data_IF_867251096278
#
_entry.id   IF_867251096278
#
_cell.length_a   1.000
_cell.length_b   1.000
_cell.length_c   1.000
_cell.angle_alpha   90.00
_cell.angle_beta   90.00
_cell.angle_gamma   90.00
#
_symmetry.space_group_name_H-M   'P 1'
#
loop_
_entity.id
_entity.type
_entity.pdbx_description
1 polymer ?
#
# COMPACT_ATOMS: atom_id res chain seq x y z
N UNK A 1 8.65 21.29 4.35
CA UNK A 1 8.07 20.15 4.62
C UNK A 1 6.39 19.99 4.06
N UNK A 2 6.43 19.68 2.89
CA UNK A 2 5.08 19.78 2.28
C UNK A 2 4.21 18.77 3.07
N UNK A 3 3.03 19.83 3.68
CA UNK A 3 1.87 18.90 4.24
C UNK A 3 1.04 18.29 3.80
N UNK A 4 1.59 16.79 3.66
CA UNK A 4 0.36 16.22 2.40
C UNK A 4 -1.00 15.41 3.50
N UNK A 5 -1.03 16.33 4.38
CA UNK A 5 -2.50 15.90 5.25
C UNK A 5 -2.70 14.36 5.37
N UNK A 6 -1.44 13.47 5.54
CA UNK A 6 -1.25 11.92 5.51
C UNK A 6 -2.05 11.90 6.81
N UNK A 7 -3.25 10.75 6.71
CA UNK A 7 -3.67 10.62 8.24
C UNK A 7 -3.65 8.69 7.64
N UNK A 8 -3.23 7.94 9.19
CA UNK A 8 -3.23 6.88 9.13
C UNK A 8 -4.40 6.44 10.38
N UNK A 9 -5.35 5.49 9.78
CA UNK A 9 -6.38 4.93 10.76
C UNK A 9 -6.83 3.43 11.03
N UNK A 10 -6.76 3.14 12.25
CA UNK A 10 -7.22 2.03 12.35
C UNK A 10 -8.62 2.16 12.49
N UNK A 11 -9.53 1.69 11.73
CA UNK A 11 -11.58 1.95 11.37
C UNK A 11 -11.53 0.41 11.55
N UNK A 12 -13.07 0.69 12.83
CA UNK A 12 -14.11 -0.27 12.56
C UNK A 12 -14.26 -1.58 11.40
N UNK A 13 -14.01 -2.65 11.59
CA UNK A 13 -13.91 -3.66 10.63
C UNK A 13 -15.58 -3.55 10.32
N UNK A 14 -15.52 -3.78 8.83
CA UNK A 14 -16.86 -4.09 8.26
C UNK A 14 -17.94 -5.40 7.95
N UNK A 15 -16.70 -6.25 8.58
CA UNK A 15 -17.15 -7.87 8.22
C UNK A 15 -16.33 -8.53 9.66
N UNK A 16 -16.99 -9.93 10.14
CA UNK A 16 -16.54 -10.15 11.33
C UNK A 16 -15.28 -11.12 11.29
N UNK A 17 -15.40 -11.35 9.65
CA UNK A 17 -14.21 -12.13 9.50
C UNK A 17 -12.40 -11.57 9.24
N UNK A 18 -12.91 -9.94 9.77
CA UNK A 18 -11.90 -8.75 9.63
C UNK A 18 -11.46 -8.94 10.73
N UNK A 19 -10.47 -8.84 11.45
CA UNK A 19 -9.72 -8.67 12.60
C UNK A 19 -9.78 -7.10 12.77
N UNK A 20 -8.77 -6.51 11.59
CA UNK A 20 -8.08 -5.49 11.73
C UNK A 20 -8.03 -4.94 10.49
N UNK A 21 -8.54 -2.98 10.16
CA UNK A 21 -8.87 -2.48 9.10
C UNK A 21 -8.04 -1.10 9.55
N UNK A 22 -6.90 -1.20 8.58
CA UNK A 22 -6.17 0.35 8.54
C UNK A 22 -6.92 0.73 7.14
N UNK A 23 -7.16 2.15 7.11
CA UNK A 23 -6.43 3.81 5.95
C UNK A 23 -5.95 4.43 6.16
N UNK A 24 -5.21 4.55 5.14
CA UNK A 24 -4.00 5.96 5.11
C UNK A 24 -5.00 6.81 3.89
N UNK A 25 -5.11 7.84 4.45
CA UNK A 25 -5.85 8.97 3.60
C UNK A 25 -5.07 10.44 3.66
N UNK A 26 -5.02 11.24 2.33
CA UNK A 26 -3.90 12.44 2.04
C UNK A 26 -4.56 13.16 1.48
N UNK A 27 -4.46 14.60 1.23
CA UNK A 27 -4.76 15.66 0.70
C UNK A 27 -4.97 14.97 -1.41
N UNK A 28 -3.86 14.23 -1.36
CA UNK A 28 -4.17 13.13 -2.76
C UNK A 28 -3.98 11.94 -2.64
N UNK A 29 -5.19 11.18 -2.74
CA UNK A 29 -5.23 9.98 -2.02
C UNK A 29 -5.32 9.02 -3.28
N UNK A 30 -4.98 9.49 -4.61
CA UNK A 30 -4.01 8.77 -5.65
C UNK A 30 -2.90 8.50 -5.37
N UNK A 31 -2.33 9.18 -4.59
CA UNK A 31 -0.91 9.11 -4.73
C UNK A 31 -0.93 8.47 -3.10
N UNK A 32 -1.17 9.20 -1.74
CA UNK A 32 -1.11 7.89 -0.64
C UNK A 32 -2.04 7.17 -0.18
N UNK A 33 -2.81 7.15 -0.57
CA UNK A 33 -4.26 6.64 -0.68
C UNK A 33 -3.97 5.02 -0.70
N UNK A 34 -4.22 4.25 0.67
CA UNK A 34 -4.60 2.70 0.41
C UNK A 34 -5.09 2.22 1.89
N UNK A 35 -5.23 0.86 2.00
CA UNK A 35 -6.13 0.20 2.84
C UNK A 35 -5.29 -1.14 3.08
N UNK A 36 -5.21 -1.85 4.40
CA UNK A 36 -4.94 -3.02 4.96
C UNK A 36 -5.48 -3.80 5.84
N UNK A 37 -5.97 -4.81 5.50
CA UNK A 37 -6.88 -5.82 6.06
C UNK A 37 -6.75 -6.83 6.74
N UNK A 38 -6.94 -7.28 7.98
CA UNK A 38 -6.38 -8.56 8.34
C UNK A 38 -7.50 -9.49 8.56
N UNK A 39 -7.61 -10.80 7.73
CA UNK A 39 -7.87 -11.98 7.74
C UNK A 39 -7.79 -12.82 8.40
N UNK A 40 -7.77 -13.56 9.47
CA UNK A 40 -6.59 -14.48 10.35
C UNK A 40 -7.08 -15.84 9.31
N UNK A 41 -8.40 -15.84 9.01
CA UNK A 41 -8.75 -17.28 8.27
C UNK A 41 -8.04 -17.84 6.92
N UNK A 42 -7.72 -16.88 6.52
CA UNK A 42 -6.59 -16.74 5.33
C UNK A 42 -5.50 -17.40 5.11
N UNK A 43 -4.95 -17.80 4.00
CA UNK A 43 -3.85 -18.15 3.87
C UNK A 43 -2.33 -17.30 3.81
N UNK A 44 -3.05 -16.01 3.32
CA UNK A 44 -2.33 -14.76 3.66
C UNK A 44 -3.12 -13.84 4.20
N UNK A 45 -3.11 -13.66 5.57
CA UNK A 45 -4.21 -12.88 6.30
C UNK A 45 -4.14 -11.69 5.85
N UNK A 46 -3.27 -10.45 5.73
CA UNK A 46 -2.95 -9.43 4.92
C UNK A 46 -3.56 -9.39 3.64
N UNK A 47 -4.22 -7.98 3.65
CA UNK A 47 -4.29 -8.10 2.08
C UNK A 47 -3.64 -6.15 2.26
N UNK A 48 -3.02 -5.54 1.51
CA UNK A 48 -3.00 -4.45 0.93
C UNK A 48 -3.24 -3.76 -0.54
N UNK A 49 -4.24 -2.96 -0.07
CA UNK A 49 -4.94 -2.52 -1.77
C UNK A 49 -4.14 -0.93 -1.97
N UNK A 50 -3.19 -0.40 -2.65
CA UNK A 50 -2.70 0.42 -2.79
C UNK A 50 -3.20 1.31 -4.08
N UNK A 51 -3.25 2.67 -4.10
CA UNK A 51 -4.23 3.67 -4.83
C UNK A 51 -3.46 3.38 -6.19
N UNK A 52 -2.21 4.68 -5.93
CA UNK A 52 -1.16 4.41 -7.29
C UNK A 52 -0.60 3.74 -7.84
N UNK A 53 -0.59 2.09 -7.12
CA UNK A 53 0.05 0.95 -7.67
C UNK A 53 -1.08 1.00 -9.49
N UNK A 54 -2.04 1.24 -9.25
CA UNK A 54 -2.74 1.25 -10.88
C UNK A 54 -2.27 1.94 -12.01
N UNK A 55 -1.64 2.84 -11.54
CA UNK A 55 -1.25 3.52 -12.62
C UNK A 55 0.12 3.62 -12.94
N UNK A 56 1.10 2.47 -12.21
CA UNK A 56 2.38 2.15 -12.36
C UNK A 56 2.76 1.46 -13.38
N UNK A 57 2.40 1.34 -14.35
CA UNK A 57 2.46 0.44 -15.38
C UNK A 57 3.64 0.46 -16.44
N UNK A 58 4.45 1.31 -16.23
CA UNK A 58 5.64 1.85 -17.69
C UNK A 58 6.41 1.36 -17.08
N UNK A 59 7.67 0.48 -18.12
CA UNK A 59 8.37 0.00 -17.48
C UNK A 59 9.87 0.78 -18.00
N UNK A 60 11.02 1.18 -16.77
CA UNK A 60 11.23 0.30 -16.09
C UNK A 60 10.74 0.93 -14.43
N UNK A 61 10.21 1.52 -14.84
CA UNK A 61 9.83 2.10 -13.45
C UNK A 61 8.58 1.24 -12.99
N UNK A 62 7.69 0.67 -13.41
CA UNK A 62 6.58 -0.36 -12.82
C UNK A 62 7.05 -1.46 -12.03
N UNK A 63 8.58 -2.19 -12.79
CA UNK A 63 9.03 -3.29 -11.92
C UNK A 63 9.94 -2.77 -11.15
N UNK A 64 10.70 -1.34 -10.85
CA UNK A 64 11.11 -0.75 -9.74
C UNK A 64 10.52 -1.08 -8.23
N UNK A 65 8.62 -0.22 -8.66
CA UNK A 65 7.80 -0.17 -8.26
C UNK A 65 7.09 -0.85 -7.44
N UNK A 66 7.18 -2.05 -7.79
CA UNK A 66 6.77 -3.38 -7.09
C UNK A 66 7.71 -4.02 -6.36
N UNK A 67 9.48 -4.20 -7.01
CA UNK A 67 10.27 -4.41 -5.79
C UNK A 67 10.25 -3.53 -4.55
N UNK A 68 10.07 -2.44 -4.97
CA UNK A 68 10.46 -1.36 -3.87
C UNK A 68 8.86 -1.84 -2.84
N UNK A 69 7.38 -1.92 -3.31
CA UNK A 69 6.86 -2.26 -2.20
C UNK A 69 7.38 -3.35 -1.34
N UNK A 70 7.43 -4.40 -2.70
CA UNK A 70 8.09 -5.89 -1.66
C UNK A 70 9.00 -5.69 -0.98
N UNK A 71 10.11 -4.66 -0.93
CA UNK A 71 11.23 -4.71 -0.03
C UNK A 71 10.17 -4.35 1.20
N UNK A 72 9.68 -3.25 0.87
CA UNK A 72 8.57 -2.12 2.28
C UNK A 72 8.39 -3.42 3.00
N UNK A 73 8.09 -4.28 2.19
CA UNK A 73 6.79 -5.05 3.38
C UNK A 73 7.37 -5.96 3.72
N UNK A 74 8.51 -6.53 2.90
CA UNK A 74 9.37 -7.47 3.67
C UNK A 74 10.42 -7.42 4.61
N UNK A 75 10.31 -6.02 4.69
CA UNK A 75 11.12 -5.58 5.88
C UNK A 75 10.26 -5.23 7.30
N UNK A 76 9.55 -5.85 7.39
CA UNK A 76 8.55 -5.24 8.43
C UNK A 76 8.32 -6.94 9.39
N UNK A 77 8.90 -6.79 10.76
CA UNK A 77 8.85 -7.61 11.84
C UNK A 77 7.32 -8.72 11.51
N UNK A 78 7.69 -10.12 11.45
CA UNK A 78 6.60 -11.06 11.44
C UNK A 78 5.86 -11.09 10.02
N UNK A 79 6.46 -10.32 8.91
CA UNK A 79 6.37 -10.87 7.65
C UNK A 79 6.98 -12.27 7.73
N UNK A 80 5.92 -13.37 6.98
CA UNK A 80 7.09 -14.52 6.36
C UNK A 80 7.28 -14.72 4.93
N UNK A 81 6.17 -14.54 3.82
CA UNK A 81 5.79 -14.25 2.51
C UNK A 81 5.28 -13.46 2.05
N UNK A 82 4.85 -12.66 0.90
CA UNK A 82 4.27 -12.25 0.42
C UNK A 82 3.60 -12.39 -0.50
N UNK A 83 2.25 -12.34 -1.83
CA UNK A 83 2.29 -12.39 -3.33
C UNK A 83 1.96 -11.15 -3.74
N UNK A 84 1.87 -10.51 -4.82
CA UNK A 84 1.08 -9.27 -5.76
C UNK A 84 -0.41 -10.48 -6.19
N UNK A 85 -1.30 -10.39 -5.87
CA UNK A 85 -2.45 -10.57 -5.80
C UNK A 85 -3.07 -9.95 -7.26
N UNK A 86 -2.89 -8.84 -7.44
CA UNK A 86 -3.69 -7.49 -8.29
C UNK A 86 -2.28 -6.67 -8.70
N UNK A 87 -2.60 -5.79 -9.61
CA UNK A 87 -1.70 -4.87 -10.21
C UNK A 87 -1.34 -4.36 -8.80
N UNK A 88 -2.49 -3.85 -8.09
CA UNK A 88 -2.42 -2.53 -7.01
C UNK A 88 -2.65 -3.63 -5.46
N UNK A 89 -2.49 -4.98 -5.36
CA UNK A 89 -2.88 -5.50 -4.13
C UNK A 89 -2.14 -6.93 -3.51
N UNK A 90 -1.25 -6.63 -2.36
CA UNK A 90 -0.83 -7.55 -1.87
C UNK A 90 -1.08 -8.15 -1.25
N UNK A 91 -1.04 -9.35 -0.82
CA UNK A 91 -1.17 -10.18 0.34
C UNK A 91 0.03 -11.06 0.83
N UNK A 92 -0.13 -11.11 2.01
CA UNK A 92 0.92 -11.15 3.23
C UNK A 92 0.68 -12.00 4.66
N UNK A 93 1.53 -12.91 4.92
CA UNK A 93 1.85 -14.28 5.17
C UNK A 93 2.55 -13.59 6.93
N UNK A 94 2.09 -14.59 8.18
CA UNK A 94 2.70 -14.44 8.85
C UNK A 94 1.68 -13.18 9.65
N UNK A 95 2.77 -13.01 10.84
CA UNK A 95 1.52 -12.14 11.95
C UNK A 95 2.71 -10.75 11.69
N UNK A 96 2.80 -9.92 10.71
CA UNK A 96 3.23 -8.58 11.30
C UNK A 96 2.27 -7.58 11.91
N UNK A 97 2.49 -6.59 12.70
CA UNK A 97 1.39 -5.39 13.31
C UNK A 97 1.11 -4.85 11.97
N UNK A 98 -0.09 -4.46 12.16
CA UNK A 98 -0.77 -3.67 10.87
C UNK A 98 -0.37 -2.24 10.92
N UNK A 99 -0.33 -1.38 11.88
CA UNK A 99 0.36 -0.49 11.97
C UNK A 99 1.78 -0.41 11.61
N UNK A 100 2.67 -1.22 11.57
CA UNK A 100 4.15 -1.44 11.19
C UNK A 100 4.14 -1.25 9.81
N UNK A 101 3.36 -2.78 9.02
CA UNK A 101 3.15 -2.93 7.46
C UNK A 101 2.88 -1.52 6.97
N UNK A 102 1.57 -1.15 7.35
CA UNK A 102 0.74 0.27 7.00
C UNK A 102 2.35 1.49 6.97
N UNK A 103 3.06 2.01 7.86
CA UNK A 103 4.01 2.57 8.03
C UNK A 103 4.83 2.71 6.64
N UNK A 104 5.73 0.85 6.62
CA UNK A 104 6.32 0.98 6.02
C UNK A 104 6.13 1.40 4.36
N UNK A 105 4.94 0.97 4.33
CA UNK A 105 4.28 1.17 2.86
C UNK A 105 4.55 2.70 2.87
N UNK A 106 4.01 3.60 3.41
CA UNK A 106 3.54 5.05 3.18
C UNK A 106 5.25 5.56 3.13
N UNK A 107 6.15 4.87 3.78
CA UNK A 107 7.46 5.15 4.03
C UNK A 107 8.26 5.51 2.28
N UNK A 108 7.82 4.67 1.54
CA UNK A 108 8.13 3.71 0.91
C UNK A 108 7.72 5.62 -0.58
N UNK A 109 6.02 5.08 -0.21
CA UNK A 109 5.58 5.82 -1.40
C UNK A 109 5.87 7.83 -1.19
N UNK A 110 6.48 7.56 0.06
CA UNK A 110 6.58 9.30 0.54
C UNK A 110 8.07 9.51 -0.58
N UNK A 111 8.96 8.48 -0.11
CA UNK A 111 9.83 8.52 -0.86
C UNK A 111 10.08 8.80 -2.12
N UNK A 112 9.15 7.90 -2.97
CA UNK A 112 8.91 7.93 -4.41
C UNK A 112 7.72 9.13 -4.51
N UNK A 113 7.29 9.79 -4.05
CA UNK A 113 6.58 10.98 -4.30
C UNK A 113 6.99 11.55 -5.92
N UNK A 114 7.87 12.15 -5.90
CA UNK A 114 8.20 12.81 -7.29
C UNK A 114 8.15 12.31 -8.46
N UNK A 115 8.24 11.00 -8.79
CA UNK A 115 8.43 9.74 -9.69
C UNK A 115 6.85 9.72 -9.73
N UNK A 116 6.00 9.44 -8.52
CA UNK A 116 4.56 8.91 -8.77
C UNK A 116 3.32 9.71 -9.19
N UNK A 117 4.05 11.49 -8.28
CA UNK A 117 3.55 12.35 -9.37
C UNK A 117 3.14 12.46 -10.77
N UNK A 118 4.64 12.00 -11.40
CA UNK A 118 5.30 12.87 -12.93
C UNK A 118 3.95 11.52 -13.53
N UNK A 119 4.12 10.16 -12.84
CA UNK A 119 3.08 9.33 -13.50
C UNK A 119 1.73 9.88 -13.21
N UNK A 120 0.91 10.08 -12.31
CA UNK A 120 -0.21 10.39 -12.23
C UNK A 120 -0.32 11.81 -13.26
N UNK A 121 0.20 12.92 -13.29
CA UNK A 121 0.27 14.02 -14.06
C UNK A 121 0.30 13.76 -15.30
N UNK A 122 0.55 12.47 -15.78
CA UNK A 122 0.90 12.22 -17.30
C UNK A 122 -0.95 11.39 -17.52
N UNK A 123 -1.35 11.06 -16.29
CA UNK A 123 -2.49 10.03 -16.42
C UNK A 123 -3.83 11.02 -16.71
N UNK A 124 -3.91 12.04 -15.63
CA UNK A 124 -4.37 13.26 -15.83
C UNK A 124 -4.75 14.25 -16.84
N UNK A 125 -3.96 14.24 -17.60
CA UNK A 125 -3.32 14.94 -18.83
C UNK A 125 -4.15 14.01 -19.96
N UNK A 126 -4.26 12.60 -19.99
CA UNK A 126 -4.62 11.70 -21.23
C UNK A 126 -6.23 11.97 -21.46
N UNK A 127 -6.88 12.55 -20.13
CA UNK A 127 -8.34 12.56 -20.03
C UNK A 127 -9.03 14.67 -20.39
#
# INVERSE_FOLDING_TARGET
MQDFGIQILQIPPFDDAIREHWEVSAHDVDLFGFSALCEPAMQYPWSLCINVAEFVTEEPFASEFRQGIANAISAVTGVQSMEEAAADVWVVSGEPDGEALVHAVLLYLVEMSPQLQAVLSQQRSTH
#
